data_IF_734714006153
#
_entry.id   IF_734714006153
#
_cell.length_a   1.000
_cell.length_b   1.000
_cell.length_c   1.000
_cell.angle_alpha   90.00
_cell.angle_beta   90.00
_cell.angle_gamma   90.00
#
_symmetry.space_group_name_H-M   'P 1'
#
loop_
_entity.id
_entity.type
_entity.pdbx_description
1 polymer ?
#
# COMPACT_ATOMS: atom_id res chain seq x y z
N UNK A 1 33.82 34.10 -16.67
CA UNK A 1 33.48 33.39 -15.34
C UNK A 1 32.41 33.29 -15.28
N UNK A 2 31.15 33.28 -15.84
CA UNK A 2 29.84 33.34 -15.90
C UNK A 2 28.70 32.86 -15.62
N UNK A 3 29.54 31.66 -16.91
CA UNK A 3 28.39 31.25 -17.49
C UNK A 3 28.27 29.41 -16.77
N UNK A 4 29.22 29.29 -15.92
CA UNK A 4 29.75 28.18 -15.20
C UNK A 4 29.44 28.42 -13.93
N UNK A 5 29.26 29.43 -13.39
CA UNK A 5 28.85 29.72 -12.09
C UNK A 5 26.90 29.38 -11.58
N UNK A 6 26.41 30.03 -13.15
CA UNK A 6 25.08 30.30 -13.49
C UNK A 6 24.70 28.54 -13.23
N UNK A 7 24.94 27.61 -14.18
CA UNK A 7 24.98 26.55 -13.49
C UNK A 7 24.86 25.86 -12.91
N UNK A 8 25.99 26.04 -11.62
CA UNK A 8 26.11 25.63 -10.90
C UNK A 8 24.79 25.77 -10.01
N UNK A 9 24.56 27.39 -10.15
CA UNK A 9 23.45 27.40 -9.30
C UNK A 9 22.20 27.24 -9.68
N UNK A 10 21.86 27.10 -10.86
CA UNK A 10 20.95 26.31 -11.02
C UNK A 10 19.98 24.41 -10.75
N UNK A 11 21.55 24.32 -10.85
CA UNK A 11 21.50 22.38 -10.19
C UNK A 11 21.40 22.64 -9.08
N UNK A 12 21.85 23.15 -7.68
CA UNK A 12 21.71 23.13 -6.70
C UNK A 12 20.25 24.02 -6.34
N UNK A 13 20.03 24.41 -6.69
CA UNK A 13 17.88 25.34 -7.06
C UNK A 13 17.28 23.88 -7.25
N UNK A 14 17.57 23.22 -8.22
CA UNK A 14 16.92 21.96 -8.54
C UNK A 14 16.63 20.66 -7.58
N UNK A 15 18.08 21.08 -7.15
CA UNK A 15 18.26 19.52 -6.31
C UNK A 15 17.60 20.05 -4.61
N UNK A 16 17.69 21.11 -4.49
CA UNK A 16 17.24 21.97 -3.29
C UNK A 16 15.56 22.02 -3.09
N UNK A 17 14.98 22.03 -4.66
CA UNK A 17 13.94 22.03 -4.55
C UNK A 17 13.41 20.65 -4.45
N UNK A 18 13.55 19.66 -4.85
CA UNK A 18 13.23 18.39 -5.28
C UNK A 18 13.08 17.98 -3.87
N UNK A 19 14.36 17.84 -2.91
CA UNK A 19 14.60 17.99 -1.60
C UNK A 19 12.99 18.44 -0.53
N UNK A 20 12.94 19.63 -1.16
CA UNK A 20 11.57 20.18 -0.47
C UNK A 20 10.67 19.51 -0.99
N UNK A 21 10.73 18.98 -2.31
CA UNK A 21 9.10 18.42 -2.54
C UNK A 21 9.58 16.87 -2.57
N UNK A 22 10.26 16.44 -1.71
CA UNK A 22 10.16 15.02 -1.33
C UNK A 22 8.72 14.97 -0.54
N UNK A 23 7.56 14.02 -0.39
CA UNK A 23 6.79 13.88 0.21
C UNK A 23 7.83 12.77 0.98
N UNK A 24 7.02 12.25 2.37
CA UNK A 24 8.08 11.73 3.52
C UNK A 24 6.99 10.04 2.58
N UNK A 25 8.33 9.21 2.13
CA UNK A 25 7.19 7.48 2.03
C UNK A 25 7.21 6.87 3.17
N UNK A 26 6.32 7.21 3.76
CA UNK A 26 5.88 5.73 4.69
C UNK A 26 5.78 4.28 4.39
N UNK A 27 7.22 4.30 4.82
CA UNK A 27 7.30 3.07 4.37
C UNK A 27 6.71 2.27 5.83
N UNK A 28 5.61 1.39 5.82
CA UNK A 28 5.57 0.73 7.16
C UNK A 28 4.01 0.44 7.60
N UNK A 29 3.00 1.00 6.44
CA UNK A 29 1.22 0.66 6.34
C UNK A 29 1.14 -0.52 6.08
N UNK A 30 0.02 -1.19 6.21
CA UNK A 30 -0.25 -2.60 5.44
C UNK A 30 -0.64 -2.70 4.01
N UNK A 31 -0.22 -4.03 3.57
CA UNK A 31 0.04 -4.10 2.07
C UNK A 31 -1.54 -4.75 1.73
N UNK A 32 -1.95 -5.40 2.27
CA UNK A 32 -2.95 -6.00 1.98
C UNK A 32 -4.07 -6.29 3.09
N UNK A 33 -5.60 -6.09 2.47
CA UNK A 33 -6.71 -5.61 3.47
C UNK A 33 -7.37 -7.54 3.24
N UNK A 34 -8.16 -8.15 3.85
CA UNK A 34 -9.08 -8.95 4.07
C UNK A 34 -10.25 -8.38 4.50
N UNK A 35 -11.33 -8.58 4.36
CA UNK A 35 -12.77 -8.22 4.54
C UNK A 35 -13.90 -9.46 4.91
N UNK A 36 -14.15 -9.16 6.28
CA UNK A 36 -15.20 -10.45 6.15
C UNK A 36 -16.58 -10.14 6.73
N UNK A 37 -17.59 -10.52 6.53
CA UNK A 37 -19.07 -10.26 7.23
C UNK A 37 -19.55 -11.61 7.03
N UNK A 38 -19.39 -12.38 8.87
CA UNK A 38 -19.84 -13.43 9.00
C UNK A 38 -21.63 -13.42 8.54
N UNK A 39 -21.94 -12.21 8.74
CA UNK A 39 -23.32 -12.45 9.14
C UNK A 39 -23.79 -12.89 7.46
N UNK A 40 -23.39 -12.29 6.67
CA UNK A 40 -23.83 -12.86 5.42
C UNK A 40 -22.72 -14.17 4.67
N UNK A 41 -21.78 -14.24 5.83
CA UNK A 41 -21.01 -15.59 5.16
C UNK A 41 -20.24 -15.09 3.71
N UNK A 42 -20.13 -14.07 3.66
CA UNK A 42 -19.19 -13.50 2.79
C UNK A 42 -17.30 -12.87 3.03
N UNK A 43 -16.56 -13.23 1.78
CA UNK A 43 -15.36 -12.51 2.42
C UNK A 43 -14.76 -11.87 1.05
N UNK A 44 -14.26 -10.90 1.07
CA UNK A 44 -13.35 -10.58 0.20
C UNK A 44 -12.31 -9.98 0.72
N UNK A 45 -11.35 -9.93 -0.56
CA UNK A 45 -9.67 -8.91 0.09
C UNK A 45 -9.66 -7.75 -1.01
N UNK A 46 -8.67 -7.05 -0.74
CA UNK A 46 -7.73 -5.78 -1.50
C UNK A 46 -6.53 -6.04 -1.40
N UNK A 47 -5.52 -5.68 -2.19
CA UNK A 47 -4.51 -4.93 -2.00
C UNK A 47 -4.21 -3.76 -2.47
N UNK A 48 -3.16 -3.09 -1.51
CA UNK A 48 -2.16 -1.53 -2.41
C UNK A 48 -2.49 -1.29 -3.55
N UNK A 49 -3.08 -0.48 -3.77
CA UNK A 49 -3.57 0.12 -5.41
C UNK A 49 -4.70 -0.41 -6.24
N UNK A 50 -5.07 -1.44 -5.52
CA UNK A 50 -6.92 -1.23 -5.20
C UNK A 50 -7.79 -0.20 -4.52
N UNK A 51 -8.97 0.17 -5.79
CA UNK A 51 -9.57 1.11 -5.92
C UNK A 51 -10.19 0.91 -3.96
N UNK A 52 -10.57 -0.27 -3.90
CA UNK A 52 -11.52 -0.65 -2.91
C UNK A 52 -10.90 -0.77 -1.79
N UNK A 53 -8.93 -0.52 -1.29
CA UNK A 53 -8.52 -0.52 -0.55
C UNK A 53 -8.18 0.51 -0.17
N UNK A 54 -7.82 1.42 -0.71
CA UNK A 54 -7.59 3.11 -0.63
C UNK A 54 -8.82 4.20 -0.22
N UNK A 55 -10.05 3.41 -0.84
CA UNK A 55 -11.51 3.79 0.17
C UNK A 55 -11.65 3.20 1.17
N UNK A 56 -11.89 2.29 1.20
CA UNK A 56 -11.86 1.52 2.82
C UNK A 56 -10.93 1.79 3.85
N UNK A 57 -9.44 2.20 3.94
CA UNK A 57 -8.60 2.89 4.51
C UNK A 57 -8.82 4.15 4.68
N UNK A 58 -9.55 5.07 3.83
CA UNK A 58 -9.56 6.73 4.28
C UNK A 58 -10.76 6.53 5.23
N UNK A 59 -12.06 5.91 4.80
CA UNK A 59 -13.03 5.93 5.01
C UNK A 59 -13.30 5.12 6.61
N UNK A 60 -12.47 4.54 7.10
CA UNK A 60 -12.00 4.01 8.84
C UNK A 60 -10.57 4.78 8.90
N UNK A 61 -9.80 5.40 8.45
CA UNK A 61 -9.29 6.68 9.65
C UNK A 61 -7.70 5.46 9.20
N UNK A 62 -7.02 5.63 8.23
CA UNK A 62 -5.95 4.60 7.96
C UNK A 62 -4.79 6.22 7.74
N UNK A 63 -5.48 6.57 6.98
CA UNK A 63 -4.71 8.02 6.25
C UNK A 63 -4.51 9.41 6.63
N UNK A 64 -5.02 9.42 7.92
CA UNK A 64 -4.96 10.77 8.60
C UNK A 64 -3.97 11.57 8.56
N UNK A 65 -2.92 11.88 7.70
CA UNK A 65 -2.11 12.60 7.73
C UNK A 65 -0.89 12.98 8.07
N UNK A 66 -0.99 12.34 9.39
CA UNK A 66 0.64 12.20 10.14
C UNK A 66 0.84 10.87 10.76
N UNK A 67 1.73 10.28 10.77
CA UNK A 67 2.02 8.77 11.16
C UNK A 67 1.16 8.42 12.19
N UNK A 68 0.35 7.52 11.39
CA UNK A 68 -0.84 6.92 12.52
C UNK A 68 -0.91 7.68 13.43
N UNK A 69 -2.11 8.95 13.26
CA UNK A 69 -2.97 9.17 13.76
C UNK A 69 -4.17 8.20 14.35
N UNK A 70 -4.05 7.38 15.26
CA UNK A 70 -4.45 6.22 15.53
C UNK A 70 -6.37 7.30 16.19
N UNK A 71 -7.30 6.59 15.97
CA UNK A 71 -8.47 7.10 16.42
C UNK A 71 -8.48 7.69 17.33
N UNK A 72 -8.74 9.41 17.35
CA UNK A 72 -8.42 10.16 18.53
C UNK A 72 -10.44 10.59 18.93
N UNK A 73 -10.44 9.55 19.86
CA UNK A 73 -11.53 9.40 20.59
C UNK A 73 -12.20 8.40 21.27
N UNK A 74 -11.62 7.89 22.87
CA UNK A 74 -12.03 7.12 23.56
C UNK A 74 -13.81 7.15 23.20
N UNK A 75 -14.09 7.12 22.30
CA UNK A 75 -15.59 7.38 22.44
C UNK A 75 -16.26 5.97 23.04
N UNK A 76 -17.33 6.08 23.88
CA UNK A 76 -18.12 4.78 24.05
C UNK A 76 -19.34 4.51 23.68
N UNK A 77 -19.57 2.70 22.40
CA UNK A 77 -19.74 2.92 21.85
C UNK A 77 -21.57 2.84 22.56
N UNK A 78 -22.89 2.97 21.73
CA UNK A 78 -24.53 3.17 22.29
C UNK A 78 -24.47 1.54 22.86
N UNK A 79 -25.18 1.69 23.81
CA UNK A 79 -25.58 0.23 24.81
C UNK A 79 -26.40 -0.45 23.75
N UNK A 80 -26.29 -1.64 23.63
CA UNK A 80 -26.47 -2.64 22.89
C UNK A 80 -25.76 -3.00 21.61
N UNK A 81 -24.58 -2.84 20.95
CA UNK A 81 -23.49 -3.22 20.17
C UNK A 81 -23.16 -4.52 21.02
N UNK A 82 -24.13 -5.63 20.06
CA UNK A 82 -23.15 -6.95 20.28
C UNK A 82 -21.87 -7.12 19.97
N UNK A 83 -20.90 -6.89 21.10
CA UNK A 83 -19.20 -6.95 20.43
C UNK A 83 -19.02 -8.46 20.46
N UNK A 84 -19.94 -9.43 20.20
CA UNK A 84 -19.62 -10.84 20.10
C UNK A 84 -19.31 -10.97 18.82
N UNK A 85 -18.65 -12.14 18.70
CA UNK A 85 -18.43 -12.53 17.09
C UNK A 85 -19.40 -12.69 16.39
N UNK A 86 -20.12 -12.00 15.50
CA UNK A 86 -20.66 -12.65 14.21
C UNK A 86 -21.37 -11.20 13.41
N UNK A 87 -21.75 -10.17 14.26
CA UNK A 87 -22.86 -9.66 14.08
C UNK A 87 -21.46 -8.14 13.20
N UNK A 88 -20.69 -8.16 13.44
CA UNK A 88 -19.20 -7.13 12.69
C UNK A 88 -19.19 -7.26 11.67
N UNK A 89 -19.01 -6.31 10.94
CA UNK A 89 -18.08 -6.90 9.61
C UNK A 89 -16.51 -6.47 10.01
N UNK A 90 -15.72 -7.32 9.69
CA UNK A 90 -13.91 -7.12 10.29
C UNK A 90 -13.07 -6.98 8.87
N UNK A 91 -12.29 -5.97 8.80
CA UNK A 91 -11.27 -5.55 8.38
C UNK A 91 -10.14 -5.63 8.89
N UNK A 92 -9.41 -6.59 8.61
CA UNK A 92 -7.54 -6.87 9.19
C UNK A 92 -7.04 -6.70 8.02
N UNK A 93 -5.95 -5.49 7.99
CA UNK A 93 -4.90 -5.07 7.68
C UNK A 93 -3.60 -6.33 8.26
N UNK A 94 -3.45 -6.19 6.75
CA UNK A 94 -1.58 -7.30 7.23
C UNK A 94 -0.64 -6.51 6.85
N UNK A 95 0.77 -6.29 6.96
CA UNK A 95 2.01 -5.85 6.97
C UNK A 95 2.66 -6.78 5.90
N UNK A 96 3.05 -6.53 5.29
CA UNK A 96 3.79 -8.11 4.07
C UNK A 96 2.93 -9.19 3.97
N UNK A 97 1.39 -8.63 3.85
CA UNK A 97 0.79 -10.05 4.04
C UNK A 97 0.55 -11.23 4.48
N UNK A 98 1.33 -11.13 5.70
CA UNK A 98 1.63 -12.38 6.61
C UNK A 98 1.44 -11.60 8.24
N UNK A 99 1.89 -10.32 8.83
CA UNK A 99 1.11 -10.40 10.44
C UNK A 99 0.13 -9.48 10.59
N UNK A 100 -0.87 -9.33 11.20
CA UNK A 100 -1.91 -8.57 11.59
C UNK A 100 -1.57 -7.22 12.08
N UNK A 101 -1.67 -5.98 11.04
CA UNK A 101 -1.21 -4.70 11.73
C UNK A 101 -2.17 -4.18 11.99
N UNK A 102 -3.51 -4.28 11.72
CA UNK A 102 -4.47 -3.28 12.54
C UNK A 102 -5.68 -4.32 12.07
N UNK A 103 -7.03 -4.72 12.88
CA UNK A 103 -8.10 -4.96 12.93
C UNK A 103 -9.07 -3.80 13.03
N UNK A 104 -10.09 -3.60 12.12
CA UNK A 104 -11.55 -2.89 12.35
C UNK A 104 -12.63 -3.68 12.68
N UNK A 105 -13.39 -3.39 13.81
CA UNK A 105 -14.54 -3.91 13.85
C UNK A 105 -15.61 -2.84 13.27
N UNK A 106 -16.79 -3.20 12.32
CA UNK A 106 -17.27 -2.43 11.94
C UNK A 106 -18.59 -2.54 11.90
N UNK A 107 -19.73 -1.59 13.24
CA UNK A 107 -20.87 -2.29 13.52
C UNK A 107 -21.63 -0.93 12.99
N UNK A 108 -22.79 -1.79 12.00
CA UNK A 108 -23.72 -0.68 11.38
C UNK A 108 -24.80 -0.63 11.89
N UNK A 109 -24.89 0.24 12.47
CA UNK A 109 -26.25 1.06 12.85
C UNK A 109 -27.39 1.76 12.07
N UNK A 110 -28.36 2.09 12.22
CA UNK A 110 -29.19 2.42 11.37
C UNK A 110 -29.09 4.34 10.98
N UNK A 111 -27.81 4.89 11.69
CA UNK A 111 -28.11 6.59 11.69
C UNK A 111 -26.52 6.78 11.39
N UNK A 112 -25.88 5.81 12.57
CA UNK A 112 -24.45 5.72 12.58
C UNK A 112 -23.95 4.63 12.43
N UNK A 113 -22.10 4.78 12.29
CA UNK A 113 -21.32 3.79 11.71
C UNK A 113 -19.99 3.58 13.15
N UNK A 114 -20.07 2.91 13.64
CA UNK A 114 -19.37 2.38 15.03
C UNK A 114 -17.94 1.46 14.69
N UNK A 115 -17.14 1.73 15.04
CA UNK A 115 -15.71 1.24 14.50
C UNK A 115 -15.18 1.09 15.84
N UNK A 116 -14.23 -0.25 15.84
CA UNK A 116 -13.79 -0.52 17.42
C UNK A 116 -12.74 -1.14 16.66
N UNK A 117 -11.65 -0.50 16.53
CA UNK A 117 -9.94 -0.23 16.00
C UNK A 117 -8.87 -0.76 16.89
N UNK A 118 -8.60 -1.67 16.51
CA UNK A 118 -7.10 -2.70 17.73
C UNK A 118 -6.06 -2.92 16.34
N UNK A 119 -4.76 -2.50 16.88
CA UNK A 119 -3.55 -2.45 16.48
C UNK A 119 -2.59 -3.37 17.10
N UNK A 120 -1.61 -4.14 16.48
CA UNK A 120 -1.00 -4.98 17.07
C UNK A 120 1.14 -4.55 16.68
N UNK A 121 1.40 -3.67 16.84
CA UNK A 121 2.80 -3.06 16.80
C UNK A 121 3.37 -3.65 17.56
N UNK A 122 3.15 -4.23 18.65
CA UNK A 122 4.39 -4.60 19.32
C UNK A 122 4.06 -6.31 19.71
N UNK A 123 3.58 -7.05 18.85
CA UNK A 123 3.07 -8.53 18.84
C UNK A 123 1.53 -8.55 19.96
N UNK A 124 1.54 -7.62 20.85
CA UNK A 124 0.92 -7.73 21.38
C UNK A 124 -0.83 -6.49 21.12
N UNK A 125 -1.87 -6.86 20.53
CA UNK A 125 -3.24 -6.60 20.39
C UNK A 125 -3.32 -4.93 21.55
N UNK A 126 -3.49 -3.71 21.24
CA UNK A 126 -4.01 -2.90 22.01
C UNK A 126 -5.61 -3.29 22.61
N UNK A 127 -5.61 -2.72 23.75
CA UNK A 127 -7.24 -2.61 23.70
C UNK A 127 -8.63 -2.10 22.94
N UNK A 128 -7.51 -1.35 22.12
CA UNK A 128 -8.60 -1.15 21.01
C UNK A 128 -9.00 0.09 21.18
N UNK A 129 -9.56 1.31 20.49
CA UNK A 129 -10.42 2.74 20.46
C UNK A 129 -11.09 2.82 19.77
N UNK A 130 -12.90 2.30 20.61
CA UNK A 130 -14.24 2.93 19.60
C UNK A 130 -14.85 4.51 19.13
N UNK A 131 -14.65 4.33 17.88
CA UNK A 131 -14.97 6.04 17.46
C UNK A 131 -16.07 5.54 16.27
N UNK A 132 -16.70 6.82 16.07
CA UNK A 132 -17.53 6.76 14.69
C UNK A 132 -16.93 6.96 13.53
N UNK A 133 -17.79 6.57 13.04
CA UNK A 133 -17.39 6.95 10.99
C UNK A 133 -17.33 7.95 10.79
N UNK A 134 -16.65 8.82 10.51
CA UNK A 134 -16.47 10.50 9.91
C UNK A 134 -17.36 10.35 8.87
N UNK A 135 -17.52 9.65 7.92
CA UNK A 135 -18.25 9.63 6.92
C UNK A 135 -19.45 7.91 6.49
N UNK A 136 -20.19 8.23 7.58
CA UNK A 136 -20.75 6.68 7.72
C UNK A 136 -21.57 5.92 6.76
N UNK A 137 -21.69 7.00 5.35
CA UNK A 137 -22.70 6.77 4.56
C UNK A 137 -21.79 6.12 3.50
N UNK A 138 -20.48 6.96 3.61
CA UNK A 138 -19.28 6.39 2.11
C UNK A 138 -18.98 5.38 2.49
N UNK A 139 -18.44 4.89 3.91
CA UNK A 139 -17.88 4.04 4.33
C UNK A 139 -18.96 2.45 4.14
N UNK A 140 -20.31 3.15 4.34
CA UNK A 140 -21.32 1.11 3.81
C UNK A 140 -21.36 1.30 2.53
N UNK A 141 -20.86 2.32 1.65
CA UNK A 141 -20.84 2.37 0.12
C UNK A 141 -19.55 1.37 -0.31
N UNK A 142 -18.62 1.90 0.55
CA UNK A 142 -17.35 1.17 -0.10
C UNK A 142 -17.39 -0.07 0.64
N UNK A 143 -18.19 -0.69 1.73
CA UNK A 143 -18.85 -2.05 1.58
C UNK A 143 -19.29 -2.55 0.77
N UNK A 144 -20.06 -2.39 0.72
CA UNK A 144 -21.01 -2.89 -0.58
C UNK A 144 -20.79 -2.95 -2.13
N UNK A 145 -19.69 -2.12 -2.40
CA UNK A 145 -18.55 -2.25 -3.33
C UNK A 145 -18.00 -3.63 -3.15
N UNK A 146 -17.85 -4.21 -2.18
CA UNK A 146 -16.69 -5.21 -2.33
C UNK A 146 -17.48 -6.92 -2.27
N UNK A 147 -18.69 -6.27 -1.84
CA UNK A 147 -19.94 -7.89 -2.38
C UNK A 147 -20.28 -8.51 -1.15
N UNK A 148 -19.40 -7.46 0.32
CA UNK A 148 -19.62 -8.30 1.18
C UNK A 148 -21.13 -8.47 2.35
N UNK A 149 -21.92 -7.38 1.76
CA UNK A 149 -23.34 -6.84 2.21
C UNK A 149 -24.25 -7.49 1.46
N UNK A 150 -23.93 -8.28 0.56
CA UNK A 150 -24.72 -8.96 -0.50
C UNK A 150 -25.51 -10.42 1.06
N UNK A 151 -26.43 -10.34 0.92
CA UNK A 151 -26.38 -12.49 1.33
C UNK A 151 -25.55 -13.02 0.69
N UNK A 152 -25.54 -14.07 1.25
CA UNK A 152 -24.77 -15.19 0.87
C UNK A 152 -26.32 -16.16 -0.26
N UNK A 153 -25.87 -16.00 -1.13
CA UNK A 153 -26.82 -16.66 -2.72
C UNK A 153 -27.29 -18.08 -1.84
N UNK A 154 -28.39 -18.96 -1.82
CA UNK A 154 -29.08 -19.89 -0.92
C UNK A 154 -28.00 -20.61 -1.94
N UNK A 155 -27.28 -21.99 -1.24
CA UNK A 155 -26.50 -22.35 -1.84
C UNK A 155 -27.87 -23.59 -1.73
N UNK A 156 -27.81 -24.08 -3.03
CA UNK A 156 -28.82 -25.37 -3.07
C UNK A 156 -28.80 -26.35 -2.35
N UNK A 157 -29.65 -26.95 -1.22
CA UNK A 157 -29.55 -28.17 -0.64
C UNK A 157 -29.26 -29.17 -1.53
N UNK A 158 -28.16 -29.15 -1.62
CA UNK A 158 -27.44 -30.41 -2.41
C UNK A 158 -27.87 -32.03 -1.41
N UNK A 159 -28.39 -32.47 -1.52
CA UNK A 159 -28.04 -34.06 -2.03
C UNK A 159 -26.81 -34.35 -1.03
N UNK A 160 -26.86 -35.25 -0.42
CA UNK A 160 -25.72 -36.44 0.36
C UNK A 160 -24.83 -36.43 -0.84
N UNK A 161 -23.26 -36.26 -0.53
CA UNK A 161 -22.28 -36.44 -1.95
C UNK A 161 -22.41 -37.85 -1.64
N UNK A 162 -23.09 -38.24 -3.33
CA UNK A 162 -22.72 -39.84 -3.58
C UNK A 162 -21.53 -40.00 -4.09
N UNK A 163 -21.10 -40.93 -3.26
CA UNK A 163 -19.62 -41.35 -3.06
C UNK A 163 -18.81 -41.41 -4.96
N UNK A 164 -18.40 -40.39 -5.76
CA UNK A 164 -17.68 -40.28 -6.57
C UNK A 164 -16.33 -41.43 -6.41
N UNK A 165 -16.25 -42.56 -7.34
CA UNK A 165 -15.33 -42.89 -7.29
C UNK A 165 -13.72 -42.06 -7.63
N UNK A 166 -12.67 -42.79 -6.56
CA UNK A 166 -11.45 -41.66 -7.00
C UNK A 166 -10.88 -42.49 -8.44
N UNK A 167 -10.89 -41.01 -9.17
CA UNK A 167 -9.90 -41.51 -10.53
C UNK A 167 -8.84 -41.76 -10.10
N UNK A 168 -7.99 -42.94 -10.92
CA UNK A 168 -6.03 -43.16 -10.41
C UNK A 168 -5.55 -42.18 -10.57
N UNK A 169 -4.54 -42.41 -9.66
CA UNK A 169 -3.47 -41.18 -9.77
C UNK A 169 -2.27 -41.48 -10.95
N UNK A 170 -2.89 -40.43 -11.84
CA UNK A 170 -1.62 -40.55 -12.99
C UNK A 170 -0.93 -39.29 -12.47
N UNK A 171 0.17 -38.90 -12.40
CA UNK A 171 1.35 -37.99 -12.17
C UNK A 171 1.65 -37.96 -13.76
N UNK A 172 1.14 -36.32 -13.62
CA UNK A 172 1.41 -35.51 -15.18
C UNK A 172 1.88 -34.17 -13.88
N UNK A 173 3.19 -34.37 -14.37
CA UNK A 173 4.57 -33.36 -14.32
C UNK A 173 4.34 -32.06 -15.17
N UNK A 174 3.91 -31.37 -14.57
CA UNK A 174 3.61 -29.92 -15.04
C UNK A 174 5.03 -28.88 -15.46
N UNK A 175 5.33 -29.13 -16.66
CA UNK A 175 6.39 -27.88 -17.41
C UNK A 175 6.21 -26.73 -16.74
N UNK A 176 7.47 -26.62 -16.22
CA UNK A 176 8.10 -24.98 -16.11
C UNK A 176 8.08 -24.48 -16.80
N UNK A 177 7.14 -23.33 -17.12
CA UNK A 177 7.33 -22.45 -18.17
C UNK A 177 7.88 -21.28 -17.37
N UNK A 178 9.22 -20.99 -18.43
CA UNK A 178 10.31 -19.96 -18.04
C UNK A 178 9.92 -18.56 -17.44
N UNK A 179 10.77 -17.84 -16.81
CA UNK A 179 10.58 -16.22 -16.52
C UNK A 179 10.46 -15.42 -17.62
N UNK A 180 9.28 -14.67 -17.40
CA UNK A 180 9.10 -13.32 -18.18
C UNK A 180 10.06 -12.17 -17.78
N UNK A 181 10.72 -11.71 -18.68
CA UNK A 181 12.14 -10.99 -19.36
C UNK A 181 11.62 -9.59 -19.02
N UNK A 182 12.57 -9.29 -18.23
CA UNK A 182 12.23 -8.08 -18.03
C UNK A 182 12.26 -6.65 -18.90
N UNK A 183 11.34 -5.86 -19.52
CA UNK A 183 11.55 -5.35 -20.84
C UNK A 183 10.03 -3.90 -20.64
N UNK A 184 10.54 -3.69 -19.39
CA UNK A 184 9.88 -2.52 -18.98
C UNK A 184 10.46 -1.42 -18.24
N UNK A 185 11.90 -1.34 -18.02
CA UNK A 185 12.55 -0.78 -16.89
C UNK A 185 13.64 0.02 -17.90
N UNK A 186 14.21 -0.15 -19.26
CA UNK A 186 15.16 -0.06 -19.83
C UNK A 186 14.84 1.65 -20.50
N UNK A 187 13.76 2.31 -20.25
CA UNK A 187 13.82 3.69 -21.12
C UNK A 187 13.82 4.87 -20.06
N UNK A 188 14.34 4.98 -18.86
CA UNK A 188 14.76 5.66 -17.98
C UNK A 188 16.32 5.24 -17.29
N UNK A 189 16.42 4.43 -17.00
CA UNK A 189 18.00 3.67 -16.97
C UNK A 189 18.79 4.19 -17.91
N UNK A 190 18.91 4.57 -19.24
CA UNK A 190 19.50 4.89 -20.54
C UNK A 190 19.67 6.60 -20.38
N UNK A 191 18.85 7.10 -20.15
CA UNK A 191 18.84 8.88 -20.24
C UNK A 191 19.52 9.27 -18.72
N UNK A 192 19.51 8.33 -18.04
CA UNK A 192 20.31 8.68 -16.40
C UNK A 192 22.19 8.66 -16.82
N UNK A 193 22.14 7.60 -17.76
CA UNK A 193 23.66 7.04 -17.81
C UNK A 193 24.25 7.78 -19.44
N UNK A 194 23.38 8.52 -19.95
CA UNK A 194 24.15 9.42 -20.57
C UNK A 194 24.60 10.63 -20.40
N UNK A 195 24.53 11.19 -19.36
CA UNK A 195 24.74 12.62 -18.60
C UNK A 195 25.67 11.89 -17.68
N UNK A 196 25.96 11.23 -17.07
CA UNK A 196 26.80 10.41 -16.83
C UNK A 196 28.57 10.59 -16.86
N UNK A 197 28.43 9.84 -18.00
CA UNK A 197 29.80 9.75 -18.78
C UNK A 197 29.73 10.87 -19.68
N UNK A 198 29.19 11.81 -19.91
CA UNK A 198 29.74 13.02 -20.68
C UNK A 198 30.74 13.51 -20.01
N UNK A 199 30.45 13.88 -18.37
CA UNK A 199 31.11 15.14 -17.40
C UNK A 199 32.85 14.18 -17.50
N UNK A 200 32.97 13.23 -17.32
CA UNK A 200 34.21 12.61 -17.24
C UNK A 200 35.40 12.69 -18.31
N UNK A 201 34.98 12.93 -19.54
CA UNK A 201 35.89 12.88 -20.30
C UNK A 201 36.28 14.66 -20.81
N UNK A 202 35.47 15.69 -20.44
CA UNK A 202 35.79 16.80 -20.02
C UNK A 202 36.82 17.44 -19.33
N UNK A 203 36.90 16.43 -18.23
CA UNK A 203 37.98 17.17 -17.05
C UNK A 203 39.16 16.03 -17.67
N UNK A 204 39.77 15.62 -18.34
CA UNK A 204 40.79 14.83 -18.75
C UNK A 204 41.20 15.60 -19.60
N UNK A 205 40.90 16.53 -20.28
CA UNK A 205 41.00 17.67 -21.60
C UNK A 205 41.72 18.67 -21.43
N UNK A 206 41.34 19.06 -19.65
CA UNK A 206 41.75 20.84 -19.32
C UNK A 206 43.15 20.35 -18.87
N UNK A 207 43.88 19.37 -18.28
CA UNK A 207 45.25 18.83 -17.52
C UNK A 207 46.45 18.35 -19.03
N UNK A 208 46.28 19.01 -20.05
CA UNK A 208 47.84 19.39 -20.43
C UNK A 208 48.58 20.02 -19.76
N UNK A 209 49.59 19.84 -19.46
CA UNK A 209 50.63 21.08 -19.76
C UNK A 209 51.13 21.15 -20.72
N UNK A 210 51.32 22.96 -21.07
CA UNK A 210 51.87 23.51 -22.08
C UNK A 210 53.27 23.01 -22.37
N UNK A 211 53.84 22.88 -22.73
CA UNK A 211 55.51 22.67 -23.13
C UNK A 211 55.71 23.87 -23.37
N UNK A 212 56.87 24.34 -22.67
CA UNK A 212 57.29 25.65 -22.22
C UNK A 212 58.16 26.28 -24.10
N UNK A 213 57.73 28.11 -23.87
CA UNK A 213 57.84 28.25 -25.40
C UNK A 213 59.75 28.86 -24.70
N UNK A 214 60.46 28.03 -25.47
CA UNK A 214 61.58 28.59 -25.34
C UNK A 214 61.92 29.50 -25.68
N UNK A 215 62.17 30.59 -25.15
CA UNK A 215 62.83 31.87 -25.54
C UNK A 215 64.01 31.85 -25.44
N UNK A 216 64.80 32.19 -26.91
CA UNK A 216 65.75 32.67 -27.42
C UNK A 216 66.14 33.99 -27.26
N UNK A 217 66.94 34.35 -26.53
CA UNK A 217 66.94 35.76 -26.60
C UNK A 217 69.08 35.89 -26.80
N UNK A 218 69.10 36.54 -27.60
CA UNK A 218 70.60 37.60 -28.50
C UNK A 218 71.63 36.13 -28.00
#
# INVERSE_FOLDING_TARGET
>A
MGALMRIGAILVGVVAAGWLAASPAVAGGPTSLLIVNPANERTSSAYTGDARYERLARYVGIHTGAGVEQPTGGESPPGGIDNGFGSEIRLTWLIHDMSVWRVDRIHLGKEEVWIHTTQTWDDTPNAGVWHRAAEPNKLHAALAETGVLRPASPVPADTEPEATPAPPTDAAAATASGPPTPLTGALFGVLGLAIGVGGTLLFRQARRPNPERIVLKG
#
